data_IF_474510376626
#
_entry.id   IF_474510376626
#
_cell.length_a   1.000
_cell.length_b   1.000
_cell.length_c   1.000
_cell.angle_alpha   90.00
_cell.angle_beta   90.00
_cell.angle_gamma   90.00
#
_symmetry.space_group_name_H-M   'P 1'
#
loop_
_entity.id
_entity.type
_entity.pdbx_description
1 polymer ?
#
# COMPACT_ATOMS: atom_id res chain seq x y z
N UNK A 1 11.64 13.60 -3.27
CA UNK A 1 11.77 12.10 -3.68
C UNK A 1 10.14 11.59 -4.58
N UNK A 2 9.47 11.93 -3.93
CA UNK A 2 7.69 11.67 -4.47
C UNK A 2 8.02 12.56 -6.12
N UNK A 3 7.69 13.89 -6.06
CA UNK A 3 8.35 14.58 -7.76
C UNK A 3 8.68 13.56 -8.69
N UNK A 4 9.48 12.87 -8.62
CA UNK A 4 10.57 12.32 -9.21
C UNK A 4 9.93 10.72 -9.84
N UNK A 5 9.45 10.06 -8.82
CA UNK A 5 8.50 9.07 -9.29
C UNK A 5 7.24 9.26 -10.10
N UNK A 6 6.63 10.54 -9.59
CA UNK A 6 5.29 10.93 -10.52
C UNK A 6 5.70 11.22 -11.86
N UNK A 7 6.84 11.66 -12.17
CA UNK A 7 7.91 12.35 -13.16
C UNK A 7 7.95 10.80 -14.42
N UNK A 8 8.82 10.31 -13.71
CA UNK A 8 9.01 8.73 -14.43
C UNK A 8 7.51 8.00 -15.04
N UNK A 9 6.40 8.13 -14.04
CA UNK A 9 5.00 7.02 -14.19
C UNK A 9 4.60 8.05 -15.57
N UNK A 10 4.58 8.97 -15.49
CA UNK A 10 3.76 10.36 -16.66
C UNK A 10 4.93 9.91 -17.93
N UNK A 11 6.40 9.85 -17.62
CA UNK A 11 7.03 9.33 -19.15
C UNK A 11 6.53 8.09 -19.57
N UNK A 12 6.66 7.10 -18.73
CA UNK A 12 6.20 5.65 -18.83
C UNK A 12 4.44 5.38 -19.38
N UNK A 13 3.77 6.27 -19.26
CA UNK A 13 2.39 6.15 -19.99
C UNK A 13 2.65 6.88 -21.39
N UNK A 14 3.19 8.02 -20.95
CA UNK A 14 3.39 8.67 -22.31
C UNK A 14 3.81 7.27 -23.72
N UNK A 15 4.99 7.46 -23.19
CA UNK A 15 5.70 6.19 -24.17
C UNK A 15 4.50 4.60 -24.55
N UNK A 16 3.97 4.50 -23.67
CA UNK A 16 3.00 3.11 -23.80
C UNK A 16 2.02 3.45 -24.38
N UNK A 17 1.34 4.61 -24.44
CA UNK A 17 0.38 5.48 -24.98
C UNK A 17 0.83 5.26 -26.63
N UNK A 18 2.04 5.80 -27.33
CA UNK A 18 2.33 5.71 -28.68
C UNK A 18 3.11 4.17 -29.05
N UNK A 19 3.25 3.30 -27.87
CA UNK A 19 4.27 2.02 -28.59
C UNK A 19 2.62 0.91 -28.69
N UNK A 20 1.30 1.62 -28.00
CA UNK A 20 0.44 0.38 -27.75
C UNK A 20 0.54 -0.95 -26.74
N UNK A 21 1.83 -0.95 -26.53
CA UNK A 21 1.89 -2.00 -25.53
C UNK A 21 3.54 -1.40 -24.31
N UNK A 22 3.55 -2.25 -23.22
CA UNK A 22 4.54 -2.13 -22.48
C UNK A 22 5.11 -3.63 -21.88
N UNK A 23 6.53 -3.35 -21.86
CA UNK A 23 6.87 -4.68 -21.06
C UNK A 23 7.35 -4.76 -19.45
N UNK A 24 7.03 -5.61 -18.86
CA UNK A 24 7.26 -5.95 -17.54
C UNK A 24 8.37 -5.66 -16.58
N UNK A 25 9.32 -5.48 -17.84
CA UNK A 25 10.47 -5.67 -17.13
C UNK A 25 10.63 -3.44 -17.29
N UNK A 26 10.15 -2.87 -18.33
CA UNK A 26 9.59 -1.98 -18.33
C UNK A 26 9.17 -1.01 -17.53
N UNK A 27 7.80 -1.42 -17.15
CA UNK A 27 7.11 -1.17 -15.55
C UNK A 27 8.40 -1.25 -14.56
N UNK A 28 9.12 -2.69 -14.40
CA UNK A 28 9.77 -2.50 -13.26
C UNK A 28 11.15 -2.03 -12.86
N UNK A 29 11.22 -1.21 -14.22
CA UNK A 29 12.23 -0.05 -14.24
C UNK A 29 11.87 1.20 -14.03
N UNK A 30 10.96 1.76 -13.90
CA UNK A 30 10.14 2.90 -14.04
C UNK A 30 9.72 2.91 -12.92
N UNK A 31 9.48 2.09 -11.97
CA UNK A 31 8.67 1.77 -10.75
C UNK A 31 10.02 2.49 -9.64
N UNK A 32 9.33 3.35 -8.53
CA UNK A 32 10.50 4.02 -7.60
C UNK A 32 10.69 2.36 -6.86
N UNK A 33 12.18 2.55 -6.18
CA UNK A 33 12.58 1.71 -5.44
C UNK A 33 11.70 1.27 -4.22
N UNK A 34 10.79 1.99 -3.91
CA UNK A 34 10.23 1.90 -2.82
C UNK A 34 8.50 0.64 -2.71
N UNK A 35 8.49 0.53 -4.40
CA UNK A 35 7.65 -0.23 -4.51
C UNK A 35 7.90 -1.95 -5.24
N UNK A 36 7.88 -2.30 -4.28
CA UNK A 36 8.78 -3.70 -4.30
C UNK A 36 7.64 -5.21 -4.08
N UNK A 37 6.71 -4.29 -4.04
CA UNK A 37 5.34 -5.37 -3.74
C UNK A 37 4.47 -5.83 -4.77
N UNK A 38 4.48 -7.00 -5.01
CA UNK A 38 3.95 -7.82 -6.47
C UNK A 38 2.27 -7.39 -6.49
N UNK A 39 1.77 -7.34 -5.53
CA UNK A 39 0.39 -6.82 -5.41
C UNK A 39 0.45 -5.41 -6.03
N UNK A 40 1.44 -4.67 -5.65
CA UNK A 40 0.90 -3.09 -5.88
C UNK A 40 1.18 -2.52 -7.83
N UNK A 41 2.39 -3.89 -7.66
CA UNK A 41 3.12 -4.03 -9.54
C UNK A 41 1.45 -4.78 -10.32
N UNK A 42 0.76 -5.39 -9.71
CA UNK A 42 -0.31 -6.18 -10.62
C UNK A 42 -1.31 -4.96 -10.47
N UNK A 43 -1.94 -4.34 -9.34
CA UNK A 43 -2.57 -2.90 -9.29
C UNK A 43 -1.94 -2.04 -10.05
N UNK A 44 -1.10 -1.47 -10.36
CA UNK A 44 -0.26 -0.95 -11.38
C UNK A 44 -0.47 -0.92 -12.75
N UNK A 45 -0.12 -2.40 -13.00
CA UNK A 45 -0.54 -2.81 -14.33
C UNK A 45 -1.67 -3.36 -14.44
N UNK A 46 -3.07 -3.22 -14.03
CA UNK A 46 -4.56 -3.09 -13.99
C UNK A 46 -4.38 -1.61 -14.32
N UNK A 47 -4.86 -0.70 -13.72
CA UNK A 47 -4.36 0.90 -14.23
C UNK A 47 -4.23 1.02 -15.54
N UNK A 48 -3.15 0.39 -15.69
CA UNK A 48 -2.40 0.73 -16.85
C UNK A 48 -3.43 0.20 -18.47
N UNK A 49 -3.55 -1.14 -18.17
CA UNK A 49 -4.56 -1.63 -18.90
C UNK A 49 -5.77 -1.18 -18.71
N UNK A 50 -6.35 -0.67 -17.85
CA UNK A 50 -7.61 0.14 -18.07
C UNK A 50 -7.61 1.58 -18.79
N UNK A 51 -6.26 2.23 -18.76
CA UNK A 51 -6.05 3.47 -19.54
C UNK A 51 -5.96 2.80 -21.22
N UNK A 52 -5.67 1.40 -21.66
CA UNK A 52 -5.58 0.95 -23.06
C UNK A 52 -4.25 0.67 -23.37
N UNK A 53 -3.45 0.75 -22.64
CA UNK A 53 -2.06 -0.10 -22.79
C UNK A 53 -1.62 -0.98 -22.62
N UNK A 54 -1.38 -2.56 -23.42
CA UNK A 54 -1.12 -3.90 -23.18
C UNK A 54 -0.03 -4.10 -22.45
N UNK A 55 0.12 -4.69 -21.34
CA UNK A 55 1.18 -4.77 -20.63
C UNK A 55 1.65 -6.22 -21.24
N UNK A 56 3.13 -6.79 -21.68
CA UNK A 56 3.30 -8.29 -21.92
C UNK A 56 4.88 -8.30 -21.90
N UNK A 57 4.69 -9.50 -21.55
CA UNK A 57 6.06 -10.48 -21.10
C UNK A 57 7.25 -10.20 -21.97
N UNK A 58 6.85 -10.32 -22.96
CA UNK A 58 7.88 -10.81 -24.13
C UNK A 58 7.67 -9.34 -25.71
N UNK A 59 8.63 -8.34 -25.78
CA UNK A 59 8.70 -8.29 -27.16
C UNK A 59 7.95 -8.58 -28.47
N UNK A 60 6.53 -8.37 -28.88
CA UNK A 60 6.31 -9.32 -30.07
C UNK A 60 6.98 -8.93 -31.11
N UNK A 61 7.26 -9.70 -31.90
CA UNK A 61 8.42 -10.06 -32.26
C UNK A 61 7.48 -9.35 -34.05
N UNK A 62 6.23 -9.58 -34.42
CA UNK A 62 5.12 -8.73 -35.04
C UNK A 62 5.17 -7.34 -34.95
N UNK A 63 5.61 -6.41 -36.25
CA UNK A 63 5.08 -5.27 -36.50
C UNK A 63 4.00 -4.78 -36.52
N UNK A 64 3.09 -5.38 -35.90
CA UNK A 64 1.30 -5.39 -36.52
C UNK A 64 0.69 -4.53 -34.70
N UNK A 65 1.37 -4.31 -34.17
CA UNK A 65 0.79 -3.04 -33.35
C UNK A 65 0.63 -1.93 -33.95
N UNK A 66 0.36 -1.38 -35.41
CA UNK A 66 0.67 -0.22 -35.55
C UNK A 66 -0.62 0.46 -36.11
N UNK A 67 -1.91 -0.36 -35.82
CA UNK A 67 -3.25 0.14 -36.52
C UNK A 67 -4.08 -0.15 -35.39
N UNK A 68 -4.02 0.86 -34.54
CA UNK A 68 -5.20 1.16 -33.82
C UNK A 68 -5.28 3.04 -33.34
N UNK A 69 -5.20 3.89 -34.38
CA UNK A 69 -5.11 5.16 -34.25
C UNK A 69 -5.87 6.03 -35.77
N UNK A 70 -7.34 5.55 -34.99
CA UNK A 70 -8.67 6.21 -35.69
C UNK A 70 -9.56 6.46 -34.72
N UNK A 71 -9.89 7.40 -33.74
CA UNK A 71 -10.88 7.68 -33.36
C UNK A 71 -10.69 9.30 -32.31
N UNK A 72 -11.27 10.20 -32.48
CA UNK A 72 -11.42 11.44 -31.55
C UNK A 72 -10.37 12.31 -31.43
N UNK A 73 -10.02 13.32 -32.01
CA UNK A 73 -9.85 14.90 -31.58
C UNK A 73 -10.97 15.09 -30.51
N UNK A 74 -10.55 15.70 -29.38
CA UNK A 74 -11.42 16.75 -29.01
C UNK A 74 -11.08 16.90 -27.40
N UNK A 75 -10.36 17.66 -27.06
CA UNK A 75 -10.45 19.06 -25.98
C UNK A 75 -11.15 18.64 -24.68
N UNK A 76 -11.49 17.62 -24.41
CA UNK A 76 -12.31 16.62 -22.84
C UNK A 76 -11.01 16.29 -22.29
N UNK A 77 -9.85 16.31 -22.60
CA UNK A 77 -8.63 15.31 -22.23
C UNK A 77 -8.52 16.25 -20.41
N UNK A 78 -8.49 17.67 -20.23
CA UNK A 78 -7.70 17.49 -19.15
C UNK A 78 -7.99 17.74 -18.03
N UNK A 79 -9.74 17.79 -17.77
CA UNK A 79 -10.25 17.61 -16.64
C UNK A 79 -10.69 16.24 -16.41
N UNK A 80 -10.56 15.32 -17.04
CA UNK A 80 -10.65 13.74 -17.00
C UNK A 80 -9.22 13.23 -16.48
N UNK A 81 -8.28 13.71 -17.36
CA UNK A 81 -6.38 13.84 -16.37
C UNK A 81 -6.54 14.10 -14.82
N UNK A 82 -6.82 15.10 -14.25
CA UNK A 82 -7.34 16.10 -13.27
C UNK A 82 -8.08 15.22 -12.24
N UNK A 83 -9.29 14.45 -12.88
CA UNK A 83 -9.64 13.68 -11.86
C UNK A 83 -9.28 12.47 -11.70
N UNK A 84 -8.57 12.03 -12.74
CA UNK A 84 -7.85 10.77 -12.57
C UNK A 84 -6.68 10.79 -11.91
N UNK A 85 -5.79 11.90 -11.66
CA UNK A 85 -4.84 12.37 -11.19
C UNK A 85 -5.26 12.59 -9.18
N UNK A 86 -6.67 12.80 -9.00
CA UNK A 86 -6.97 13.10 -7.33
C UNK A 86 -8.02 11.46 -7.20
N UNK A 87 -8.55 10.62 -8.31
CA UNK A 87 -8.60 8.99 -8.06
C UNK A 87 -7.19 8.95 -7.60
N UNK A 88 -6.19 8.73 -8.23
CA UNK A 88 -4.66 8.24 -7.77
C UNK A 88 -4.41 8.34 -6.34
N UNK A 89 -4.76 10.20 -6.29
CA UNK A 89 -3.98 10.40 -5.14
C UNK A 89 -4.71 10.23 -3.76
N UNK A 90 -6.33 10.03 -3.70
CA UNK A 90 -7.37 9.38 -2.69
C UNK A 90 -6.43 7.79 -2.46
N UNK A 91 -6.85 6.94 -3.74
CA UNK A 91 -6.31 5.85 -3.80
C UNK A 91 -4.70 5.55 -3.44
N UNK A 92 -3.96 6.76 -2.86
CA UNK A 92 -2.71 6.68 -2.31
C UNK A 92 -2.50 6.50 -0.85
N UNK A 93 -3.84 6.81 -0.47
CA UNK A 93 -4.18 6.03 0.84
C UNK A 93 -4.49 4.68 0.96
N UNK A 94 -4.85 3.98 -0.04
CA UNK A 94 -5.09 2.66 0.08
C UNK A 94 -4.46 1.88 -0.60
N UNK A 95 -3.85 2.27 -1.18
CA UNK A 95 -2.04 1.76 -2.29
C UNK A 95 -1.14 1.01 -0.61
N UNK A 96 -1.68 1.54 0.20
CA UNK A 96 -0.77 0.65 1.44
C UNK A 96 -1.19 -0.51 2.51
N UNK A 97 -2.92 -0.70 1.55
CA UNK A 97 -3.57 -1.67 2.09
C UNK A 97 -3.92 -3.09 1.27
N UNK A 98 -2.47 -3.98 2.26
CA UNK A 98 -2.25 -5.29 1.41
C UNK A 98 -3.45 -5.81 1.85
N UNK A 99 -3.84 -6.87 1.37
CA UNK A 99 -4.75 -7.39 1.20
C UNK A 99 -4.56 -9.13 2.26
N UNK A 100 -3.38 -8.69 2.11
CA UNK A 100 -2.66 -10.43 2.62
C UNK A 100 -2.24 -9.87 4.20
N UNK A 101 -3.38 -11.37 5.00
CA UNK A 101 -3.11 -11.28 6.35
C UNK A 101 -2.00 -11.31 7.01
N UNK A 102 -1.39 -12.07 7.12
CA UNK A 102 -0.01 -11.89 7.56
C UNK A 102 0.93 -10.79 7.37
N UNK A 103 0.96 -9.71 6.08
CA UNK A 103 1.46 -8.64 5.96
C UNK A 103 0.64 -7.77 6.96
N UNK A 104 -0.55 -7.70 6.98
CA UNK A 104 -1.18 -7.22 7.90
C UNK A 104 -0.70 -7.02 9.53
N UNK A 105 -0.64 -8.49 9.55
CA UNK A 105 -0.12 -8.73 10.90
C UNK A 105 1.00 -8.49 11.25
N UNK A 106 2.14 -8.26 10.23
CA UNK A 106 3.44 -7.42 10.32
C UNK A 106 4.04 -5.88 10.32
N UNK A 107 2.82 -5.28 9.79
CA UNK A 107 2.60 -3.54 9.61
C UNK A 107 2.34 -3.89 11.29
N UNK A 108 0.99 -4.14 11.68
CA UNK A 108 0.44 -3.81 13.18
C UNK A 108 1.51 -4.18 14.37
N UNK A 109 2.29 -5.42 14.24
CA UNK A 109 3.11 -5.56 15.23
C UNK A 109 4.44 -4.70 14.80
N UNK A 110 4.96 -4.12 13.44
CA UNK A 110 5.75 -3.17 13.80
C UNK A 110 5.90 -1.41 13.98
N UNK A 111 4.11 -1.20 14.46
CA UNK A 111 3.91 -0.04 15.21
C UNK A 111 3.98 0.30 16.20
N UNK A 112 4.54 -1.20 16.84
CA UNK A 112 4.63 -0.88 18.62
C UNK A 112 6.31 -1.48 18.71
N UNK A 113 6.64 -0.71 19.30
CA UNK A 113 7.98 -0.44 19.56
C UNK A 113 8.65 -1.29 20.14
N UNK A 114 9.90 -1.84 20.45
CA UNK A 114 10.47 -3.12 21.15
C UNK A 114 10.59 -2.21 22.81
N UNK A 115 10.28 -3.34 23.52
CA UNK A 115 11.02 -2.81 25.21
C UNK A 115 12.27 -2.69 25.55
N UNK A 116 12.34 -1.81 26.24
CA UNK A 116 13.87 -1.75 26.55
C UNK A 116 13.79 -2.88 27.78
N UNK A 117 14.73 -2.67 28.15
CA UNK A 117 14.92 -3.95 29.93
C UNK A 117 13.83 -2.94 31.24
N UNK A 118 14.33 -2.23 30.71
CA UNK A 118 13.71 -0.78 32.03
C UNK A 118 12.07 -0.97 31.87
N UNK A 119 11.73 -1.11 30.47
CA UNK A 119 10.35 -0.69 30.24
C UNK A 119 9.76 -2.06 31.04
N UNK A 120 10.21 -3.25 30.69
CA UNK A 120 9.98 -4.75 30.80
C UNK A 120 9.99 -4.85 32.05
N UNK A 121 11.16 -4.02 33.16
CA UNK A 121 10.85 -4.24 34.75
C UNK A 121 9.75 -3.15 35.30
N UNK A 122 9.22 -1.99 34.68
CA UNK A 122 8.02 -1.12 34.92
C UNK A 122 7.04 -1.98 34.90
N UNK A 123 6.77 -2.88 33.11
CA UNK A 123 5.57 -3.13 33.17
C UNK A 123 5.36 -4.71 34.25
N UNK A 124 6.11 -5.27 34.63
CA UNK A 124 6.39 -6.50 35.43
C UNK A 124 5.85 -6.11 36.67
N UNK A 125 6.57 -4.53 37.66
CA UNK A 125 6.10 -4.20 38.79
C UNK A 125 4.64 -3.35 38.49
N UNK A 126 3.86 -2.92 37.82
CA UNK A 126 2.79 -2.71 37.55
C UNK A 126 1.97 -3.63 37.38
N UNK A 127 2.11 -5.07 36.96
CA UNK A 127 1.21 -6.13 36.89
C UNK A 127 1.35 -6.81 38.23
N UNK A 128 2.26 -6.77 38.81
CA UNK A 128 2.30 -7.28 40.86
C UNK A 128 1.76 -6.53 41.46
N UNK A 129 1.86 -5.09 41.23
CA UNK A 129 0.87 -3.81 41.74
C UNK A 129 -0.41 -4.42 41.95
N UNK A 130 -1.25 -4.85 40.17
CA UNK A 130 -2.57 -4.43 40.10
C UNK A 130 -2.97 -6.05 40.71
N UNK A 131 -2.45 -7.36 40.47
CA UNK A 131 -2.55 -7.87 41.08
C UNK A 131 -2.21 -8.34 42.38
N UNK A 132 -1.67 -7.47 43.28
CA UNK A 132 -1.73 -7.62 44.82
C UNK A 132 -2.88 -6.61 45.76
N UNK A 133 -3.69 -5.79 44.47
CA UNK A 133 -4.55 -4.62 44.89
C UNK A 133 -5.66 -5.69 44.33
N UNK A 134 -5.86 -6.59 43.27
CA UNK A 134 -7.19 -7.34 43.48
C UNK A 134 -6.82 -8.57 44.69
N UNK A 135 -5.72 -8.97 45.17
CA UNK A 135 -5.51 -9.82 46.38
C UNK A 135 -6.05 -9.20 47.17
N UNK A 136 -5.82 -7.83 47.97
CA UNK A 136 -6.68 -7.03 49.04
C UNK A 136 -7.77 -6.51 49.03
N UNK A 137 -8.21 -6.58 47.71
CA UNK A 137 -9.63 -6.32 47.38
C UNK A 137 -10.49 -7.45 47.93
N UNK A 138 -10.50 -8.96 47.86
CA UNK A 138 -10.91 -9.76 47.67
C UNK A 138 -10.90 -10.18 48.74
N UNK A 139 -9.57 -10.55 49.91
CA UNK A 139 -9.56 -10.62 51.03
C UNK A 139 -10.36 -9.33 51.89
N UNK A 140 -10.04 -8.49 51.60
CA UNK A 140 -10.92 -7.13 52.24
C UNK A 140 -12.75 -7.32 52.54
N UNK A 141 -13.14 -7.85 51.14
CA UNK A 141 -14.57 -8.51 51.31
C UNK A 141 -14.64 -9.57 51.90
N UNK A 142 -13.35 -10.80 51.96
CA UNK A 142 -14.03 -12.12 52.94
C UNK A 142 -14.05 -11.50 54.04
N UNK A 143 -13.59 -10.72 55.19
CA UNK A 143 -13.01 -10.37 56.22
C UNK A 143 -14.48 -9.77 56.84
N UNK A 144 -15.01 -8.71 55.74
CA UNK A 144 -16.32 -8.11 56.01
C UNK A 144 -17.58 -8.97 56.20
N UNK A 145 -17.35 -10.28 55.24
CA UNK A 145 -18.73 -11.51 54.73
C UNK A 145 -18.57 -12.00 56.00
N UNK A 146 -17.25 -12.12 57.07
CA UNK A 146 -17.57 -13.26 58.27
C UNK A 146 -17.66 -12.24 59.74
N UNK A 147 -17.89 -11.11 59.51
CA UNK A 147 -18.10 -10.03 60.77
C UNK A 147 -19.37 -9.48 60.56
N UNK A 148 -19.93 -10.12 60.08
CA UNK A 148 -22.01 -10.34 59.76
C UNK A 148 -22.19 -11.34 60.47
#
# INVERSE_FOLDING_TARGET
MKENAQAKIKELITKGKEQGYLTYAEVNDHLPDGIIDSDQIEDIIGMITDMGIKVQEEVPEDDDARIFNDDASSEEDEDVADEAVQAITSSDQEFGRTTDPVRMYMREMGTVNLLTREGEIAIAKRIEEGLNQVTHAIAFIQIQLQSY
#
